data_IF_246506610766
#
_entry.id   IF_246506610766
#
_cell.length_a   1.000
_cell.length_b   1.000
_cell.length_c   1.000
_cell.angle_alpha   90.00
_cell.angle_beta   90.00
_cell.angle_gamma   90.00
#
_symmetry.space_group_name_H-M   'P 1'
#
loop_
_entity.id
_entity.type
_entity.pdbx_description
1 polymer ?
#
# COMPACT_ATOMS: atom_id res chain seq x y z
N UNK A 1 20.50 -4.48 2.54
CA UNK A 1 19.78 -3.73 1.71
C UNK A 1 20.27 -2.07 2.19
N UNK A 2 19.82 -1.29 1.08
CA UNK A 2 20.23 0.05 1.09
C UNK A 2 18.75 0.85 2.01
N UNK A 3 19.02 2.00 2.49
CA UNK A 3 18.05 2.75 2.56
C UNK A 3 17.26 3.46 1.10
N UNK A 4 16.16 3.73 1.06
CA UNK A 4 15.49 4.44 0.12
C UNK A 4 14.39 5.15 0.79
N UNK A 5 14.00 6.13 -0.21
CA UNK A 5 12.56 6.89 0.36
C UNK A 5 12.01 7.19 -1.24
N UNK A 6 10.69 6.89 -1.40
CA UNK A 6 9.72 7.02 -2.06
C UNK A 6 8.63 8.00 -1.59
N UNK A 7 9.31 9.68 -1.75
CA UNK A 7 7.99 10.46 -1.55
C UNK A 7 7.46 10.95 -2.71
N UNK A 8 6.04 11.08 -2.21
CA UNK A 8 5.14 11.06 -3.28
C UNK A 8 3.67 10.29 -3.14
N UNK A 9 3.98 9.20 -2.29
CA UNK A 9 3.37 7.86 -2.64
C UNK A 9 1.61 8.06 -1.76
N UNK A 10 0.64 8.31 -3.35
CA UNK A 10 -0.09 8.79 -2.70
C UNK A 10 -1.57 7.87 -1.82
N UNK A 11 -2.46 8.10 -1.04
CA UNK A 11 -3.82 7.45 -0.82
C UNK A 11 -3.14 6.04 0.16
N UNK A 12 -2.19 6.58 1.08
CA UNK A 12 -1.32 5.84 1.98
C UNK A 12 -2.35 5.28 3.37
N UNK A 13 -2.79 4.00 3.74
CA UNK A 13 -3.25 3.37 4.59
C UNK A 13 -2.59 2.42 5.31
N UNK A 14 -1.69 3.24 6.53
CA UNK A 14 -1.02 2.25 7.27
C UNK A 14 -1.53 1.14 8.45
N UNK A 15 -1.57 0.05 8.52
CA UNK A 15 -1.89 -0.72 9.15
C UNK A 15 -1.43 -1.73 9.88
N UNK A 16 0.03 -1.47 9.84
CA UNK A 16 1.24 -2.83 10.96
C UNK A 16 2.48 -1.75 10.54
N UNK A 17 2.83 -0.66 11.70
CA UNK A 17 4.31 -0.60 11.61
C UNK A 17 4.60 0.41 10.53
N UNK A 18 5.21 0.40 9.41
CA UNK A 18 5.71 0.81 8.24
C UNK A 18 4.86 0.11 6.75
N UNK A 19 3.81 -0.79 7.27
CA UNK A 19 2.97 -1.25 6.44
C UNK A 19 1.63 -0.80 6.01
N UNK A 20 1.48 -0.41 4.56
CA UNK A 20 0.24 0.29 4.19
C UNK A 20 -0.39 -0.30 3.34
N UNK A 21 -1.70 -0.29 2.73
CA UNK A 21 -2.52 0.16 1.22
C UNK A 21 -2.02 1.44 0.79
N UNK A 22 -1.49 1.65 -0.19
CA UNK A 22 -1.10 2.92 -0.90
C UNK A 22 -1.61 2.32 -2.77
N UNK A 23 -1.17 3.74 -3.54
CA UNK A 23 -0.76 3.33 -4.76
C UNK A 23 0.60 3.37 -5.04
N UNK A 24 0.63 3.25 -5.88
CA UNK A 24 2.72 2.99 -6.27
C UNK A 24 2.60 2.58 -8.05
N UNK A 25 3.98 3.06 -8.59
CA UNK A 25 3.79 2.63 -10.26
C UNK A 25 4.86 1.93 -10.20
N UNK A 26 3.80 0.47 -11.11
CA UNK A 26 4.62 -0.59 -10.90
C UNK A 26 4.52 -1.49 -12.48
N UNK A 27 5.02 -2.26 -13.38
CA UNK A 27 5.34 -2.27 -14.47
C UNK A 27 4.18 -3.76 -14.86
N UNK A 28 3.72 -4.07 -13.31
CA UNK A 28 2.65 -5.55 -13.45
C UNK A 28 2.60 -5.68 -11.92
N UNK A 29 1.14 -6.19 -11.66
CA UNK A 29 0.93 -6.24 -10.11
C UNK A 29 0.49 -7.93 -10.30
N UNK A 30 0.15 -8.80 -8.82
CA UNK A 30 -0.33 -10.01 -8.88
C UNK A 30 0.70 -10.81 -8.55
N UNK A 31 2.34 -10.17 -8.58
CA UNK A 31 3.66 -11.15 -7.80
C UNK A 31 3.98 -10.22 -6.65
N UNK A 32 4.66 -11.12 -5.51
CA UNK A 32 5.82 -10.23 -4.77
C UNK A 32 6.62 -9.29 -5.16
N UNK A 33 6.61 -7.79 -4.71
CA UNK A 33 7.02 -7.11 -5.42
C UNK A 33 7.85 -5.82 -4.86
N UNK A 34 6.71 -5.72 -3.13
CA UNK A 34 6.79 -4.51 -2.62
C UNK A 34 7.96 -5.20 -0.79
N UNK A 35 7.96 -4.09 0.19
CA UNK A 35 8.93 -4.48 1.14
C UNK A 35 7.82 -4.73 2.06
N UNK A 36 6.86 -5.11 1.82
CA UNK A 36 5.59 -5.38 2.81
C UNK A 36 4.46 -4.69 2.90
N UNK A 37 3.89 -3.69 1.96
CA UNK A 37 3.41 -2.90 1.64
C UNK A 37 2.19 -3.51 0.51
N UNK A 38 1.18 -3.33 0.46
CA UNK A 38 -0.38 -4.02 -0.23
C UNK A 38 0.20 -2.50 -0.78
N UNK A 39 0.63 -2.70 -2.32
CA UNK A 39 0.55 -1.78 -3.48
C UNK A 39 -0.60 -1.92 -4.36
N UNK A 40 -1.20 -0.68 -4.75
CA UNK A 40 -2.06 -1.10 -6.07
C UNK A 40 -1.82 -0.14 -6.90
N UNK A 41 -2.96 -0.20 -8.92
CA UNK A 41 -2.37 1.10 -9.27
C UNK A 41 -3.32 2.15 -8.91
N UNK A 42 -2.95 3.87 -9.04
CA UNK A 42 -3.34 4.96 -8.62
C UNK A 42 -5.38 4.64 -8.40
N UNK A 43 -5.68 4.34 -9.48
CA UNK A 43 -7.17 4.60 -9.46
C UNK A 43 -7.79 3.83 -8.91
N UNK A 44 -7.48 2.23 -8.78
CA UNK A 44 -8.29 1.53 -7.76
C UNK A 44 -7.59 1.55 -5.84
N UNK A 45 -6.25 2.43 -5.84
CA UNK A 45 -5.52 3.01 -4.63
C UNK A 45 -6.79 4.06 -4.23
N UNK A 46 -6.96 4.84 -5.15
CA UNK A 46 -8.36 6.39 -4.95
C UNK A 46 -9.25 5.90 -4.45
N UNK A 47 -10.10 4.30 -4.88
CA UNK A 47 -11.01 3.89 -4.77
C UNK A 47 -11.34 3.00 -3.47
N UNK A 48 -9.71 2.60 -2.67
CA UNK A 48 -10.05 1.93 -1.91
C UNK A 48 -10.14 2.82 -0.23
N UNK A 49 -9.32 3.97 -0.40
CA UNK A 49 -8.73 4.84 0.25
C UNK A 49 -9.55 5.57 1.18
N UNK A 50 -10.99 5.96 0.65
CA UNK A 50 -11.90 6.34 1.88
C UNK A 50 -12.72 5.38 2.73
N UNK A 51 -12.53 4.13 2.25
CA UNK A 51 -12.94 2.99 3.08
C UNK A 51 -11.88 2.46 4.13
N UNK A 52 -11.39 2.64 3.95
CA UNK A 52 -9.76 2.04 4.65
C UNK A 52 -9.63 3.75 6.05
N UNK A 53 -10.68 4.37 7.15
CA UNK A 53 -10.06 5.13 7.98
C UNK A 53 -9.56 4.22 8.95
N UNK A 54 -8.84 4.88 10.18
CA UNK A 54 -7.98 4.48 11.03
C UNK A 54 -8.67 4.00 11.97
N UNK A 55 -8.33 2.86 12.17
CA UNK A 55 -9.12 1.77 12.77
C UNK A 55 -9.97 0.54 12.20
N UNK A 56 -9.95 0.51 10.92
CA UNK A 56 -10.21 -1.00 10.10
C UNK A 56 -9.35 -1.80 10.49
N UNK A 57 -10.14 -2.49 10.42
CA UNK A 57 -9.53 -3.77 10.82
C UNK A 57 -8.99 -4.62 9.53
N UNK A 58 -7.66 -4.85 9.76
CA UNK A 58 -7.06 -5.55 8.45
C UNK A 58 -6.60 -6.77 8.44
N UNK A 59 -6.60 -7.98 8.04
CA UNK A 59 -6.49 -9.74 8.17
C UNK A 59 -5.71 -9.90 6.95
N UNK A 60 -4.28 -10.44 7.34
CA UNK A 60 -3.62 -10.47 6.57
C UNK A 60 -3.40 -12.32 6.34
N UNK A 61 -3.81 -13.25 5.59
CA UNK A 61 -3.76 -14.62 5.73
C UNK A 61 -2.79 -14.87 4.97
N UNK A 62 -2.40 -16.39 4.88
CA UNK A 62 -1.45 -16.75 4.22
C UNK A 62 -1.92 -18.38 2.87
#
# INVERSE_FOLDING_TARGET
>A
GSTYSDPGVPYVSYFNGGDALHGFLRGSYGVPQSLGCVEMPYDEASQVYPYTPIGTLVSVVA
#
